data_IF_803647229880
#
_entry.id   IF_803647229880
#
_cell.length_a   1.000
_cell.length_b   1.000
_cell.length_c   1.000
_cell.angle_alpha   90.00
_cell.angle_beta   90.00
_cell.angle_gamma   90.00
#
_symmetry.space_group_name_H-M   'P 1'
#
loop_
_entity.id
_entity.type
_entity.pdbx_description
1 polymer ?
#
# COMPACT_ATOMS: atom_id res chain seq x y z
N UNK A 1 16.14 23.36 -8.23
CA UNK A 1 15.50 22.06 -8.36
C UNK A 1 13.79 21.95 -8.05
N UNK A 2 13.03 21.31 -9.41
CA UNK A 2 11.43 21.02 -8.45
C UNK A 2 11.10 19.63 -8.66
N UNK A 3 10.36 19.28 -7.94
CA UNK A 3 9.98 17.60 -8.18
C UNK A 3 8.95 17.67 -9.55
N UNK A 4 9.10 16.30 -10.17
CA UNK A 4 8.45 15.51 -11.65
C UNK A 4 7.65 14.72 -10.90
N UNK A 5 6.83 15.09 -11.57
CA UNK A 5 5.52 13.46 -11.29
C UNK A 5 6.03 12.59 -12.28
N UNK A 6 6.21 11.40 -12.14
CA UNK A 6 6.39 9.99 -12.60
C UNK A 6 5.22 9.45 -12.83
N UNK A 7 4.23 9.24 -11.27
CA UNK A 7 3.33 8.22 -11.71
C UNK A 7 1.83 8.92 -11.75
N UNK A 8 0.50 8.80 -12.17
CA UNK A 8 -0.13 9.49 -11.80
C UNK A 8 -1.49 8.48 -12.09
N UNK A 9 -2.41 8.50 -11.15
CA UNK A 9 -4.01 7.45 -11.29
C UNK A 9 -4.81 8.02 -10.62
N UNK A 10 -5.96 8.56 -10.75
CA UNK A 10 -7.27 8.68 -10.83
C UNK A 10 -8.72 8.17 -11.01
N UNK A 11 -9.23 7.43 -10.06
CA UNK A 11 -10.40 6.60 -10.38
C UNK A 11 -11.22 7.44 -10.36
N UNK A 12 -11.64 8.32 -9.69
CA UNK A 12 -12.69 9.35 -9.79
C UNK A 12 -13.38 9.76 -11.35
N UNK A 13 -12.43 9.89 -12.14
CA UNK A 13 -12.37 9.92 -13.16
C UNK A 13 -13.04 9.21 -13.84
N UNK A 14 -14.47 8.69 -14.62
CA UNK A 14 -14.96 7.73 -14.94
C UNK A 14 -14.25 7.23 -16.57
N UNK A 15 -13.31 8.31 -17.05
CA UNK A 15 -13.03 7.21 -18.23
C UNK A 15 -11.63 6.90 -17.76
N UNK A 16 -10.95 7.21 -16.81
CA UNK A 16 -9.68 6.14 -16.55
C UNK A 16 -10.30 4.47 -16.52
N UNK A 17 -8.97 3.96 -16.66
CA UNK A 17 -9.06 2.51 -16.61
C UNK A 17 -7.90 1.75 -16.22
N UNK A 18 -8.22 1.20 -14.74
CA UNK A 18 -7.09 0.03 -14.44
C UNK A 18 -5.61 0.18 -15.59
N UNK A 19 -4.51 0.17 -14.70
CA UNK A 19 -3.30 -0.18 -15.17
C UNK A 19 -3.38 -2.02 -16.10
N UNK A 20 -2.74 -1.84 -17.05
CA UNK A 20 -2.83 -3.65 -17.39
C UNK A 20 -2.35 -4.56 -16.53
N UNK A 21 -3.36 -5.00 -16.06
CA UNK A 21 -3.10 -6.57 -15.23
C UNK A 21 -3.97 -6.25 -14.29
N UNK A 22 -4.23 -5.46 -13.51
CA UNK A 22 -5.42 -5.23 -12.44
C UNK A 22 -6.49 -5.18 -12.92
N UNK A 23 -7.10 -5.50 -12.06
CA UNK A 23 -9.08 -5.64 -12.12
C UNK A 23 -9.47 -4.49 -11.08
N UNK A 24 -10.59 -3.87 -11.72
CA UNK A 24 -11.39 -2.83 -11.24
C UNK A 24 -12.47 -3.88 -10.44
N UNK A 25 -12.03 -2.83 -9.23
CA UNK A 25 -13.28 -2.83 -8.12
C UNK A 25 -14.30 -1.95 -8.58
N UNK A 26 -15.52 -1.92 -7.75
CA UNK A 26 -16.77 -1.01 -8.25
C UNK A 26 -18.12 -0.94 -7.13
N UNK A 27 -18.12 -0.52 -6.35
CA UNK A 27 -18.94 -0.17 -5.18
C UNK A 27 -19.20 0.72 -4.24
N UNK A 28 -20.10 1.59 -4.54
CA UNK A 28 -20.55 2.40 -3.45
C UNK A 28 -20.05 3.56 -4.01
N UNK A 29 -19.90 3.44 -5.52
CA UNK A 29 -19.71 5.16 -6.22
C UNK A 29 -18.40 5.23 -6.43
N UNK A 30 -17.59 4.46 -5.98
CA UNK A 30 -16.16 4.34 -5.52
C UNK A 30 -15.53 3.12 -6.62
N UNK A 31 -14.46 3.66 -7.82
CA UNK A 31 -13.53 2.80 -8.63
C UNK A 31 -12.14 2.67 -7.90
N UNK A 32 -12.05 1.17 -7.94
CA UNK A 32 -10.09 0.91 -7.60
C UNK A 32 -9.65 0.38 -8.05
N UNK A 33 -8.07 -0.14 -8.14
CA UNK A 33 -7.57 -1.00 -9.00
C UNK A 33 -6.68 -2.24 -7.98
N UNK A 34 -7.18 -3.00 -8.35
CA UNK A 34 -6.34 -4.51 -7.27
C UNK A 34 -6.15 -5.49 -7.98
N UNK A 35 -5.30 -6.81 -7.28
CA UNK A 35 -4.89 -7.97 -8.30
C UNK A 35 -6.06 -8.38 -9.27
N UNK A 36 -5.24 -9.23 -10.13
CA UNK A 36 -6.00 -9.92 -10.67
C UNK A 36 -6.85 -11.46 -9.91
N UNK A 37 -7.56 -11.79 -10.22
CA UNK A 37 -8.24 -13.16 -9.56
C UNK A 37 -7.51 -13.76 -9.49
N UNK A 38 -6.96 -14.78 -8.36
CA UNK A 38 -6.45 -15.30 -7.94
C UNK A 38 -6.62 -16.34 -6.28
N UNK A 39 -6.36 -17.84 -6.25
CA UNK A 39 -6.54 -18.22 -5.09
C UNK A 39 -5.30 -18.27 -4.52
N UNK A 40 -4.05 -17.31 -4.36
CA UNK A 40 -3.09 -17.60 -3.48
C UNK A 40 -2.70 -16.25 -3.40
N UNK A 41 -1.74 -16.09 -2.92
CA UNK A 41 -0.67 -14.58 -2.68
C UNK A 41 0.11 -14.66 -4.02
N UNK A 42 0.13 -13.07 -3.87
CA UNK A 42 0.60 -12.56 -5.25
C UNK A 42 0.79 -11.12 -5.10
N UNK A 43 1.19 -10.56 -6.35
CA UNK A 43 1.36 -9.33 -6.68
C UNK A 43 1.03 -8.98 -7.87
N UNK A 44 0.64 -7.53 -7.99
CA UNK A 44 0.37 -7.16 -9.55
C UNK A 44 1.17 -6.25 -9.78
N UNK A 45 1.70 -5.63 -10.77
CA UNK A 45 2.78 -4.21 -10.87
C UNK A 45 2.40 -3.44 -11.80
N UNK A 46 2.77 -1.71 -11.90
CA UNK A 46 2.86 -1.06 -13.02
C UNK A 46 4.75 -0.02 -12.89
N UNK A 47 5.24 -0.31 -13.60
CA UNK A 47 6.33 0.43 -14.04
C UNK A 47 6.02 1.82 -14.44
N UNK A 48 6.99 3.14 -13.85
CA UNK A 48 6.91 4.44 -14.28
C UNK A 48 8.60 4.44 -14.62
N UNK A 49 8.79 4.21 -16.20
CA UNK A 49 9.92 4.65 -16.32
C UNK A 49 10.62 6.65 -16.01
N UNK A 50 11.94 6.87 -15.63
CA UNK A 50 12.20 8.11 -15.21
C UNK A 50 12.11 8.67 -16.35
N UNK A 51 12.72 8.04 -17.23
CA UNK A 51 12.75 8.70 -19.20
C UNK A 51 14.52 9.57 -18.52
N UNK A 52 15.25 8.92 -17.92
CA UNK A 52 17.10 9.85 -17.92
C UNK A 52 16.60 10.39 -16.58
N UNK A 53 15.59 11.14 -16.22
CA UNK A 53 15.52 12.51 -14.86
C UNK A 53 16.41 11.37 -13.67
N UNK A 54 17.57 12.07 -13.62
CA UNK A 54 18.10 11.49 -12.53
C UNK A 54 17.99 12.13 -10.93
N UNK A 55 17.23 11.42 -9.85
CA UNK A 55 16.62 11.91 -8.69
C UNK A 55 17.58 10.97 -7.67
N UNK A 56 17.63 11.99 -6.31
CA UNK A 56 17.79 11.42 -4.79
C UNK A 56 16.62 11.28 -4.18
N UNK A 57 15.80 11.90 -4.14
CA UNK A 57 14.34 11.66 -3.27
C UNK A 57 13.31 11.10 -4.41
N UNK A 58 12.20 10.43 -3.66
CA UNK A 58 10.85 10.18 -3.55
C UNK A 58 9.56 10.40 -3.11
N UNK A 59 8.76 11.23 -3.13
CA UNK A 59 7.79 11.72 -2.57
C UNK A 59 6.50 11.38 -3.15
N UNK A 60 5.32 11.11 -2.86
CA UNK A 60 3.66 10.67 -3.41
C UNK A 60 3.31 10.26 -2.32
N UNK A 61 1.81 10.06 -2.70
CA UNK A 61 0.96 9.85 -1.56
C UNK A 61 -0.77 8.24 -2.46
N UNK A 62 -0.62 8.23 -1.83
CA UNK A 62 -1.48 6.24 -2.44
C UNK A 62 -2.82 6.81 -1.82
N UNK A 63 -3.90 6.73 -2.40
CA UNK A 63 -5.44 6.23 -1.49
C UNK A 63 -5.65 4.94 -2.16
N UNK A 64 -6.34 3.89 -1.45
CA UNK A 64 -6.71 2.91 -1.30
C UNK A 64 -7.46 2.23 -0.55
N UNK A 65 -8.20 1.35 -0.57
CA UNK A 65 -9.56 0.83 0.04
C UNK A 65 -8.84 -0.77 0.63
N UNK A 66 -9.80 -1.35 2.10
CA UNK A 66 -9.49 -2.51 2.15
C UNK A 66 -10.41 -3.19 1.48
N UNK A 67 -10.14 -4.02 0.72
CA UNK A 67 -11.22 -5.78 0.93
C UNK A 67 -11.00 -6.23 1.67
N UNK A 68 -12.35 -6.90 2.65
CA UNK A 68 -12.38 -7.90 3.17
C UNK A 68 -11.46 -8.12 4.34
N UNK A 69 -10.37 -8.99 4.56
CA UNK A 69 -9.84 -9.16 5.46
C UNK A 69 -8.14 -9.20 5.60
N UNK A 70 -7.20 -7.92 4.65
CA UNK A 70 -5.82 -8.06 4.65
C UNK A 70 -5.25 -7.96 6.30
N UNK A 71 -4.11 -8.63 6.55
CA UNK A 71 -3.73 -8.78 7.64
C UNK A 71 -1.76 -7.99 7.77
N UNK A 72 -2.15 -7.03 7.30
CA UNK A 72 -0.62 -5.85 7.06
C UNK A 72 0.75 -6.94 6.57
N UNK A 73 1.28 -7.58 7.69
CA UNK A 73 2.84 -7.88 7.30
C UNK A 73 2.49 -9.18 8.18
N UNK A 74 0.93 -9.95 8.28
CA UNK A 74 1.12 -11.09 8.32
C UNK A 74 2.30 -12.53 8.07
N UNK A 75 2.76 -13.37 8.90
CA UNK A 75 3.44 -14.21 8.22
C UNK A 75 3.38 -15.69 8.51
N UNK A 76 1.80 -15.99 8.69
CA UNK A 76 1.02 -17.16 8.95
C UNK A 76 0.42 -18.00 7.57
N UNK A 77 0.70 -17.01 6.90
CA UNK A 77 0.43 -17.44 5.47
C UNK A 77 0.89 -17.87 4.15
N UNK A 78 2.34 -17.78 4.28
CA UNK A 78 3.21 -17.87 3.80
C UNK A 78 5.02 -17.44 3.92
N UNK A 79 6.05 -18.00 3.37
CA UNK A 79 7.39 -17.89 3.65
C UNK A 79 8.01 -17.11 3.27
N UNK A 80 7.09 -15.96 2.34
CA UNK A 80 7.39 -14.59 1.50
C UNK A 80 7.57 -13.45 2.94
N UNK A 81 6.75 -13.38 3.40
CA UNK A 81 7.29 -12.50 4.53
C UNK A 81 8.21 -11.50 4.33
N UNK A 82 9.89 -11.87 4.19
CA UNK A 82 10.89 -11.22 3.87
C UNK A 82 11.51 -10.88 2.83
N UNK A 83 10.64 -11.10 1.61
CA UNK A 83 11.10 -11.24 0.61
C UNK A 83 10.56 -10.18 -0.35
N UNK A 84 11.42 -9.39 -0.42
CA UNK A 84 11.32 -8.16 -1.61
C UNK A 84 10.15 -8.16 -2.39
N UNK A 85 10.51 -8.85 -3.14
CA UNK A 85 10.15 -9.57 -4.91
C UNK A 85 9.22 -9.89 -4.56
N UNK A 86 8.51 -10.63 -3.43
CA UNK A 86 7.51 -11.46 -3.07
C UNK A 86 6.01 -10.65 -2.59
N UNK A 87 5.34 -11.59 -2.15
CA UNK A 87 3.93 -10.63 -1.66
C UNK A 87 4.33 -10.86 -0.26
N UNK A 88 5.05 -9.55 0.19
CA UNK A 88 5.41 -9.78 1.77
C UNK A 88 4.82 -8.87 2.48
N UNK A 89 3.61 -8.22 2.19
CA UNK A 89 2.72 -7.67 2.37
C UNK A 89 1.05 -7.18 1.99
N UNK A 90 -0.10 -7.08 2.61
CA UNK A 90 -1.23 -6.70 2.12
C UNK A 90 -0.90 -5.06 2.20
N UNK A 91 -1.31 -4.86 0.85
CA UNK A 91 -1.02 -3.72 0.37
C UNK A 91 -0.29 -3.08 -0.57
N UNK A 92 0.36 -2.12 -0.58
CA UNK A 92 0.86 -1.74 -1.81
C UNK A 92 2.73 -1.43 -0.99
N UNK A 93 3.40 -1.65 -2.09
CA UNK A 93 5.28 -1.79 -2.51
C UNK A 93 5.33 -0.88 -3.37
N UNK A 94 5.87 0.07 -2.79
CA UNK A 94 6.65 1.07 -4.04
C UNK A 94 7.95 0.73 -3.78
N UNK A 95 8.74 0.56 -5.22
CA UNK A 95 10.02 -0.07 -4.79
C UNK A 95 10.62 0.82 -6.32
N UNK A 96 11.59 0.61 -6.41
CA UNK A 96 12.72 1.51 -7.16
C UNK A 96 13.48 0.38 -8.06
N UNK A 97 14.29 0.43 -9.32
CA UNK A 97 15.14 -0.21 -9.98
C UNK A 97 14.89 -1.78 -10.15
N UNK A 98 16.53 -2.75 -10.95
CA UNK A 98 16.89 -3.75 -10.70
C UNK A 98 18.15 -3.67 -10.44
N UNK A 99 18.72 -4.77 -9.63
CA UNK A 99 17.85 -5.26 -8.57
C UNK A 99 17.04 -4.37 -7.58
N UNK A 100 15.56 -4.71 -6.94
CA UNK A 100 14.48 -4.17 -6.35
C UNK A 100 15.21 -3.41 -5.17
N UNK A 101 14.88 -2.46 -4.95
CA UNK A 101 15.09 -1.40 -3.93
C UNK A 101 13.87 -0.87 -3.09
N UNK A 102 13.42 -0.87 -1.54
CA UNK A 102 12.47 -0.44 -1.60
C UNK A 102 12.57 1.29 -1.36
N UNK A 103 11.09 1.77 -1.57
CA UNK A 103 11.30 3.42 -1.24
C UNK A 103 9.81 3.09 -0.16
N UNK A 104 9.12 2.50 -0.32
CA UNK A 104 7.56 2.71 0.65
C UNK A 104 7.31 1.72 0.92
N UNK A 105 6.09 1.79 2.05
CA UNK A 105 5.21 0.54 2.32
C UNK A 105 3.80 0.85 2.50
N UNK A 106 2.60 0.83 2.29
CA UNK A 106 1.69 1.22 2.82
C UNK A 106 0.51 -0.17 2.69
N UNK A 107 0.48 -0.18 4.26
CA UNK A 107 -0.04 -1.76 4.52
C UNK A 107 -1.60 -1.42 5.13
N UNK A 108 -2.52 -2.29 4.72
CA UNK A 108 -3.85 -2.66 5.18
C UNK A 108 -3.48 -3.68 6.09
N UNK A 109 -3.85 -3.17 7.50
CA UNK A 109 -4.73 -3.84 8.74
C UNK A 109 -6.24 -4.35 8.42
N UNK A 110 -6.24 -5.45 9.31
CA UNK A 110 -7.28 -5.93 9.18
C UNK A 110 -8.19 -4.99 10.29
N UNK A 111 -8.17 -4.26 10.99
CA UNK A 111 -9.21 -4.27 12.13
C UNK A 111 -8.07 -2.78 12.82
N UNK A 112 -9.44 -1.81 12.94
CA UNK A 112 -8.97 -0.78 13.53
C UNK A 112 -9.21 -1.16 15.33
N UNK A 113 -9.22 -2.22 16.03
CA UNK A 113 -9.02 -2.41 17.28
C UNK A 113 -8.04 -3.51 17.42
N UNK A 114 -7.61 -3.38 19.04
CA UNK A 114 -6.72 -4.69 18.84
C UNK A 114 -7.72 -5.61 19.45
N UNK A 115 -8.90 -6.19 18.48
CA UNK A 115 -9.19 -7.71 18.77
C UNK A 115 -8.49 -8.91 18.43
N UNK A 116 -7.97 -8.61 17.03
CA UNK A 116 -6.69 -9.16 16.70
C UNK A 116 -5.26 -9.27 16.34
N UNK A 117 -4.64 -8.95 17.31
CA UNK A 117 -2.98 -8.24 17.32
C UNK A 117 -2.27 -8.50 16.39
N UNK A 118 -2.15 -10.28 15.86
CA UNK A 118 -1.40 -9.99 15.02
C UNK A 118 -1.94 -10.06 13.11
N UNK A 119 -3.37 -9.21 13.67
CA UNK A 119 -2.97 -9.03 11.85
C UNK A 119 -3.37 -7.35 11.91
N UNK A 120 -3.25 -6.69 12.94
CA UNK A 120 -3.03 -4.96 13.33
C UNK A 120 -2.31 -4.24 12.21
N UNK A 121 -2.09 -2.93 11.97
CA UNK A 121 -0.92 -2.14 11.98
C UNK A 121 0.05 -2.14 12.84
N UNK A 122 1.18 -2.48 12.18
CA UNK A 122 2.78 -2.47 12.97
C UNK A 122 2.49 -1.66 14.17
N UNK A 123 2.61 -0.40 13.57
CA UNK A 123 2.01 1.03 14.57
C UNK A 123 1.27 0.91 15.26
N UNK A 124 0.27 0.16 15.44
CA UNK A 124 -1.09 -0.20 16.39
C UNK A 124 -0.97 -0.43 17.74
N UNK A 125 -1.76 0.18 18.48
CA UNK A 125 -1.49 0.13 19.91
C UNK A 125 -1.38 -1.56 20.26
N UNK A 126 -0.95 -2.35 20.62
CA UNK A 126 -1.30 -3.86 21.49
C UNK A 126 -0.77 -5.03 20.23
N UNK A 127 0.19 -4.40 18.83
CA UNK A 127 -0.32 -4.96 17.71
C UNK A 127 1.30 -5.67 17.80
N UNK A 128 1.21 -7.36 17.78
CA UNK A 128 2.12 -7.92 17.85
C UNK A 128 3.00 -7.93 16.54
N UNK A 129 2.66 -7.62 15.59
CA UNK A 129 3.55 -7.24 14.11
C UNK A 129 4.47 -6.71 14.34
N UNK A 130 5.24 -7.08 13.28
CA UNK A 130 6.97 -6.14 13.37
C UNK A 130 6.99 -6.29 11.67
N UNK A 131 7.41 -4.94 11.58
CA UNK A 131 7.69 -4.32 9.93
C UNK A 131 8.80 -4.98 9.65
N UNK A 132 8.61 -5.44 8.37
CA UNK A 132 10.89 -6.34 7.79
C UNK A 132 11.51 -4.94 8.05
N UNK A 133 12.85 -5.90 8.05
CA UNK A 133 13.78 -4.98 8.16
C UNK A 133 14.30 -3.64 7.10
N UNK A 134 14.05 -4.62 5.73
CA UNK A 134 14.10 -3.78 4.51
C UNK A 134 13.06 -2.59 4.51
N UNK A 135 11.74 -2.48 5.19
CA UNK A 135 10.83 -1.47 5.75
C UNK A 135 11.71 -0.60 6.39
N UNK A 136 12.08 -1.02 7.51
CA UNK A 136 11.82 -0.09 8.73
C UNK A 136 10.93 0.93 9.17
N UNK A 137 11.11 2.43 8.95
CA UNK A 137 9.98 3.16 9.56
C UNK A 137 9.56 3.53 8.08
N UNK A 138 10.05 3.08 7.16
CA UNK A 138 9.45 3.73 5.87
C UNK A 138 7.94 3.37 5.43
N UNK A 139 7.03 3.39 6.19
CA UNK A 139 5.76 2.80 5.99
C UNK A 139 4.85 3.83 6.00
N UNK A 140 3.44 3.30 5.84
CA UNK A 140 2.18 3.27 6.52
C UNK A 140 1.47 2.65 6.83
N UNK A 141 0.46 2.61 7.58
CA UNK A 141 -0.78 1.28 7.83
C UNK A 141 -1.82 2.05 8.36
N UNK A 142 -3.29 1.42 7.86
CA UNK A 142 -4.58 1.81 7.98
C UNK A 142 -5.32 0.69 8.04
N UNK A 143 -6.55 0.66 8.55
CA UNK A 143 -7.22 -0.55 8.55
C UNK A 143 -8.84 0.41 8.27
N UNK A 144 -9.49 0.20 7.93
CA UNK A 144 -11.10 0.09 7.27
C UNK A 144 -12.13 0.00 8.20
N UNK A 145 -11.85 -1.27 8.75
CA UNK A 145 -13.07 -2.00 9.59
C UNK A 145 -12.62 -1.31 11.21
N UNK A 146 -13.45 -0.06 11.60
CA UNK A 146 -13.98 0.38 12.85
C UNK A 146 -14.31 -0.87 14.36
N UNK A 147 -14.64 -1.99 13.33
CA UNK A 147 -15.60 -3.48 14.48
C UNK A 147 -14.34 -4.50 14.61
N UNK A 148 -14.90 -5.40 15.15
CA UNK A 148 -14.13 -6.87 15.46
C UNK A 148 -14.91 -7.85 14.44
N UNK A 149 -15.19 -7.33 13.53
CA UNK A 149 -15.86 -7.99 11.94
C UNK A 149 -15.72 -7.67 10.96
N UNK A 150 -15.25 -7.88 9.78
CA UNK A 150 -15.49 -7.72 8.44
C UNK A 150 -16.23 -8.50 7.63
N UNK A 151 -16.68 -8.20 6.43
CA UNK A 151 -17.67 -8.53 5.67
C UNK A 151 -16.24 -9.02 4.33
N UNK A 152 -17.42 -9.44 3.12
CA UNK A 152 -16.51 -9.87 1.89
C UNK A 152 -17.15 -8.74 1.17
N UNK A 153 -16.86 -7.82 1.47
CA UNK A 153 -16.67 -6.39 0.76
C UNK A 153 -16.14 -4.96 0.60
N UNK A 154 -15.84 -4.46 -0.15
CA UNK A 154 -15.09 -3.01 -0.69
C UNK A 154 -15.20 -2.42 0.68
N UNK A 155 -14.48 -1.66 1.28
CA UNK A 155 -14.78 -1.04 2.70
C UNK A 155 -14.74 0.67 1.91
N UNK A 156 -15.67 1.19 1.32
CA UNK A 156 -15.73 2.89 0.16
C UNK A 156 -15.99 3.78 1.26
N UNK A 157 -16.34 3.65 2.77
CA UNK A 157 -16.53 4.71 3.49
C UNK A 157 -15.45 5.49 4.08
N UNK A 158 -14.30 4.35 4.44
CA UNK A 158 -12.98 4.86 4.82
C UNK A 158 -12.18 4.15 4.27
N UNK A 159 -11.13 5.37 3.25
CA UNK A 159 -9.84 5.12 2.43
C UNK A 159 -8.61 5.03 3.10
N UNK A 160 -8.08 4.19 2.60
CA UNK A 160 -6.72 3.80 3.43
C UNK A 160 -5.61 4.89 3.22
N UNK A 161 -4.72 5.13 4.52
CA UNK A 161 -3.22 5.70 4.10
C UNK A 161 -3.55 7.54 4.20
N UNK A 162 -4.99 7.95 4.11
CA UNK A 162 -5.07 9.32 4.52
C UNK A 162 -4.84 9.83 5.82
N UNK A 163 -4.72 8.91 6.71
CA UNK A 163 -4.45 9.11 8.42
C UNK A 163 -5.76 10.08 9.17
N UNK A 164 -7.12 9.38 8.40
CA UNK A 164 -8.03 10.00 8.87
C UNK A 164 -9.00 9.08 9.58
N UNK A 165 -10.27 9.22 10.30
CA UNK A 165 -11.19 7.94 10.51
C UNK A 165 -10.57 6.78 11.49
N UNK A 166 -9.06 6.63 12.21
CA UNK A 166 -8.35 5.94 12.67
C UNK A 166 -9.29 5.53 13.78
N UNK A 167 -9.55 4.26 14.41
CA UNK A 167 -10.13 4.07 15.72
C UNK A 167 -8.38 4.29 16.75
N UNK A 168 -9.06 4.01 17.88
CA UNK A 168 -8.03 4.53 19.33
C UNK A 168 -6.57 3.68 19.21
N UNK A 169 -6.74 2.38 18.11
CA UNK A 169 -5.80 1.66 18.59
C UNK A 169 -4.97 1.45 17.30
N UNK A 170 -5.49 2.54 16.44
CA UNK A 170 -4.27 3.20 15.16
C UNK A 170 -3.88 3.95 15.15
N UNK A 171 -4.15 5.26 16.49
CA UNK A 171 -3.81 6.45 17.09
C UNK A 171 -2.29 6.87 16.75
N UNK A 172 -1.60 5.66 16.37
CA UNK A 172 -0.39 5.87 16.49
C UNK A 172 0.38 5.84 15.09
N UNK A 173 -0.26 5.24 14.32
CA UNK A 173 -0.50 5.07 12.80
C UNK A 173 -0.69 6.12 11.98
N UNK A 174 -1.98 6.77 12.40
CA UNK A 174 -2.47 7.88 11.62
C UNK A 174 -1.93 9.45 11.90
N UNK A 175 -1.04 9.20 12.73
CA UNK A 175 -0.04 10.60 12.89
C UNK A 175 1.27 10.70 12.84
N UNK A 176 1.72 9.67 12.34
CA UNK A 176 3.13 9.29 11.77
C UNK A 176 3.00 10.89 10.57
N UNK A 177 4.55 11.29 10.94
CA UNK A 177 4.79 12.60 10.38
C UNK A 177 4.31 12.18 8.90
N UNK A 178 4.05 13.21 7.72
CA UNK A 178 4.00 13.23 6.36
C UNK A 178 2.88 12.81 5.85
N UNK A 179 1.67 12.07 6.47
CA UNK A 179 0.80 11.14 5.77
C UNK A 179 -0.68 12.43 5.41
N UNK A 180 -0.62 12.15 4.38
CA UNK A 180 -0.92 10.91 3.34
C UNK A 180 0.30 11.11 2.57
N UNK A 181 1.55 12.18 2.72
CA UNK A 181 2.90 11.75 1.76
C UNK A 181 4.04 11.45 2.62
N UNK A 182 4.21 10.18 1.67
CA UNK A 182 5.40 9.84 2.01
C UNK A 182 6.53 10.20 1.21
N UNK A 183 7.95 10.49 1.64
CA UNK A 183 9.08 11.13 1.44
C UNK A 183 10.36 10.21 1.70
N UNK A 184 10.58 9.88 0.78
CA UNK A 184 12.16 9.07 0.45
C UNK A 184 13.27 9.41 0.30
N UNK A 185 14.05 10.09 1.16
CA UNK A 185 15.77 10.90 0.64
C UNK A 185 16.68 9.94 0.76
N UNK A 186 16.82 9.68 -0.13
CA UNK A 186 18.31 8.88 -0.54
C UNK A 186 20.20 9.49 -0.85
N UNK A 187 19.79 11.37 -0.32
CA UNK A 187 20.94 12.03 -0.04
C UNK A 187 21.67 12.47 -1.08
N UNK A 188 23.07 12.48 -1.34
CA UNK A 188 23.38 12.69 -2.59
C UNK A 188 23.43 11.26 -3.68
N UNK A 189 22.86 9.59 -3.18
CA UNK A 189 22.70 8.91 -4.37
C UNK A 189 21.69 9.06 -5.20
N UNK A 190 22.35 9.49 -6.19
CA UNK A 190 21.57 9.63 -7.42
C UNK A 190 21.00 8.32 -8.22
N UNK A 191 19.67 8.26 -9.15
CA UNK A 191 19.52 7.51 -9.95
C UNK A 191 18.95 7.60 -11.20
N UNK A 192 19.08 6.67 -12.22
CA UNK A 192 17.65 7.05 -13.05
C UNK A 192 17.02 5.61 -13.07
N UNK A 193 16.87 5.10 -12.14
CA UNK A 193 15.88 3.93 -11.91
C UNK A 193 14.37 4.27 -12.32
N UNK A 194 13.44 3.20 -12.97
CA UNK A 194 12.13 3.21 -12.95
C UNK A 194 11.43 3.45 -11.47
N UNK A 195 10.27 3.93 -11.14
CA UNK A 195 9.43 3.45 -10.13
C UNK A 195 8.45 2.55 -10.38
N UNK A 196 8.37 1.45 -9.26
CA UNK A 196 7.19 0.73 -9.82
C UNK A 196 6.58 0.65 -8.16
N UNK A 197 4.86 0.49 -8.42
CA UNK A 197 3.48 0.14 -7.48
C UNK A 197 3.21 -0.82 -7.68
N UNK A 198 3.17 -2.07 -6.68
CA UNK A 198 2.83 -3.23 -6.53
C UNK A 198 1.55 -2.86 -5.91
N UNK A 199 0.26 -3.62 -6.25
CA UNK A 199 -0.40 -4.18 -5.42
C UNK A 199 -0.18 -5.54 -4.62
N UNK A 200 0.12 -5.93 -3.62
CA UNK A 200 0.29 -7.05 -2.62
C UNK A 200 -0.82 -7.79 -2.16
N UNK A 201 -0.82 -9.29 -1.66
CA UNK A 201 -0.96 -9.79 -0.84
C UNK A 201 -1.14 -11.23 -0.40
N UNK A 202 -0.65 -11.56 0.54
CA UNK A 202 -0.20 -13.23 0.64
C UNK A 202 -1.06 -13.98 0.50
N UNK A 203 -2.52 -13.77 0.65
CA UNK A 203 -3.79 -14.95 0.00
C UNK A 203 -4.24 -14.72 -1.02
N UNK A 204 -5.25 -15.00 -1.12
CA UNK A 204 -6.30 -15.42 -2.34
C UNK A 204 -7.10 -13.93 -2.15
N UNK A 205 -7.80 -13.56 -3.62
CA UNK A 205 -8.46 -11.72 -3.59
C UNK A 205 -9.96 -12.52 -3.61
N UNK A 206 -9.76 -13.71 -3.17
CA UNK A 206 -11.52 -13.68 -2.66
C UNK A 206 -11.15 -13.36 -1.07
N UNK A 207 -10.23 -13.69 -0.54
CA UNK A 207 -10.29 -13.30 0.84
C UNK A 207 -9.66 -11.99 1.45
N UNK A 208 -8.77 -11.35 0.84
CA UNK A 208 -8.32 -10.16 0.56
C UNK A 208 -7.79 -10.00 -0.22
N UNK A 209 -7.36 -7.76 -0.31
CA UNK A 209 -7.14 -7.43 -1.44
C UNK A 209 -6.92 -5.94 -0.65
N UNK A 210 -6.13 -4.75 -1.55
CA UNK A 210 -5.95 -3.54 -1.03
C UNK A 210 -6.03 -2.82 -2.42
N UNK A 211 -7.38 -2.17 -2.96
CA UNK A 211 -7.25 -1.58 -4.53
C UNK A 211 -6.94 -0.72 -4.18
N UNK A 212 -6.40 0.15 -5.40
CA UNK A 212 -6.09 1.78 -5.20
C UNK A 212 -6.71 2.48 -6.24
N UNK A 213 -7.06 3.71 -5.90
CA UNK A 213 -8.04 4.60 -6.40
C UNK A 213 -7.63 5.82 -6.47
N UNK A 214 -6.23 5.94 -6.55
CA UNK A 214 -5.66 7.51 -6.64
C UNK A 214 -4.09 6.68 -6.03
N UNK A 215 -3.07 7.10 -6.97
CA UNK A 215 -1.87 7.91 -6.99
C UNK A 215 -1.03 9.11 -7.54
N UNK A 216 -0.06 9.58 -6.44
CA UNK A 216 0.74 10.47 -7.56
C UNK A 216 2.02 10.31 -7.09
N UNK A 217 2.97 10.17 -7.67
CA UNK A 217 4.55 9.83 -7.08
C UNK A 217 5.44 10.63 -8.34
N UNK A 218 6.35 11.77 -7.24
CA UNK A 218 7.26 12.56 -7.55
C UNK A 218 8.87 11.94 -7.50
N UNK A 219 9.92 12.43 -8.00
CA UNK A 219 10.90 12.41 -8.05
C UNK A 219 11.66 14.27 -8.03
N UNK A 220 13.22 14.07 -7.28
CA UNK A 220 13.79 15.72 -7.21
C UNK A 220 14.93 14.67 -7.29
#
# INVERSE_FOLDING_TARGET
GGWTRLAYLDMTDSTVNCPSGFRLYQSGGVRACGRPVTSSGSCVSVQFPSNGINYSQVCGRVTGYQYTSPDAVHNGHGSNHNNLNADYVDGVSITRGSPRQHVWTLMAGNYEQSVNTNHNCPCATGSTQQAQSFIGDHYFCESAVATGGWQYQLYTSDPLWDGQSCGSAETACCNVPGIPWFHRDYGNTTTTDYIELRVCGDEGTDNEDTPVSYYEIYVQ
#
